data_IF_190760448609
#
_entry.id   IF_190760448609
#
_cell.length_a   1.000
_cell.length_b   1.000
_cell.length_c   1.000
_cell.angle_alpha   90.00
_cell.angle_beta   90.00
_cell.angle_gamma   90.00
#
_symmetry.space_group_name_H-M   'P 1'
#
loop_
_entity.id
_entity.type
_entity.pdbx_description
1 polymer ?
#
# COMPACT_ATOMS: atom_id res chain seq x y z
N UNK A 1 11.35 3.20 -15.18
CA UNK A 1 11.48 2.71 -14.06
C UNK A 1 12.47 3.36 -13.24
N UNK A 2 12.33 4.62 -12.37
CA UNK A 2 13.47 5.17 -11.72
C UNK A 2 13.56 4.58 -10.28
N UNK A 3 14.67 3.74 -9.84
CA UNK A 3 15.11 3.17 -8.52
C UNK A 3 15.27 4.49 -7.71
N UNK A 4 14.17 4.92 -7.10
CA UNK A 4 13.91 5.99 -6.31
C UNK A 4 14.32 5.40 -5.02
N UNK A 5 16.09 5.79 -4.63
CA UNK A 5 16.22 5.73 -3.69
C UNK A 5 15.84 6.70 -2.34
N UNK A 6 15.13 5.50 -1.47
CA UNK A 6 14.74 6.61 0.21
C UNK A 6 15.84 7.14 0.60
N UNK A 7 15.67 8.67 1.35
CA UNK A 7 16.42 9.73 1.76
C UNK A 7 15.84 10.16 3.28
N UNK A 8 16.58 9.99 3.77
CA UNK A 8 16.39 10.28 5.82
C UNK A 8 15.53 12.03 5.69
N UNK A 9 14.03 12.10 6.13
CA UNK A 9 13.60 13.23 6.49
C UNK A 9 12.42 13.38 5.08
N UNK A 10 12.79 12.46 3.94
CA UNK A 10 11.61 12.55 3.48
C UNK A 10 10.71 11.22 3.24
N UNK A 11 9.32 11.36 2.93
CA UNK A 11 8.25 10.77 2.56
C UNK A 11 7.72 10.09 1.50
N UNK A 12 7.14 8.93 1.48
CA UNK A 12 6.71 8.21 0.61
C UNK A 12 5.53 7.48 0.68
N UNK A 13 5.12 6.91 -0.38
CA UNK A 13 3.52 6.11 -0.32
C UNK A 13 4.21 4.67 -0.92
N UNK A 14 3.76 4.02 -0.07
CA UNK A 14 4.02 2.37 -0.47
C UNK A 14 3.12 1.59 -0.29
N UNK A 15 2.50 0.96 -1.78
CA UNK A 15 1.25 0.34 -2.09
C UNK A 15 1.31 -1.10 -1.17
N UNK A 16 0.18 -1.56 -0.63
CA UNK A 16 -0.05 -2.46 -0.10
C UNK A 16 -0.35 -3.69 -1.63
N UNK A 17 -0.03 -5.01 -1.32
CA UNK A 17 -0.77 -5.74 -2.42
C UNK A 17 -2.44 -5.40 -2.84
N UNK A 18 -2.50 -5.43 -4.32
CA UNK A 18 -3.96 -5.88 -4.87
C UNK A 18 -4.21 -6.49 -4.72
N UNK A 19 -5.60 -6.93 -4.00
CA UNK A 19 -5.92 -7.87 -3.76
C UNK A 19 -6.70 -8.68 -5.00
N UNK A 20 -6.39 -9.89 -4.87
CA UNK A 20 -7.28 -10.68 -6.19
C UNK A 20 -8.14 -11.64 -5.36
N UNK A 21 -9.74 -11.71 -5.81
CA UNK A 21 -10.93 -11.85 -5.01
C UNK A 21 -11.19 -13.92 -6.25
N UNK A 22 -10.59 -14.88 -5.46
CA UNK A 22 -10.80 -15.95 -6.30
C UNK A 22 -11.69 -16.81 -6.37
N UNK A 23 -12.45 -16.21 -5.48
CA UNK A 23 -13.83 -16.89 -5.22
C UNK A 23 -14.95 -16.58 -5.85
N UNK A 24 -16.44 -17.06 -5.95
CA UNK A 24 -17.31 -17.13 -6.69
C UNK A 24 -18.17 -15.87 -6.19
N UNK A 25 -17.88 -15.05 -5.35
CA UNK A 25 -18.68 -14.08 -4.60
C UNK A 25 -17.69 -12.80 -4.43
N UNK A 26 -18.21 -11.68 -4.49
CA UNK A 26 -17.59 -10.34 -4.14
C UNK A 26 -17.21 -10.48 -2.84
N UNK A 27 -16.28 -9.96 -2.56
CA UNK A 27 -15.40 -9.78 -1.31
C UNK A 27 -15.24 -7.97 -0.80
N UNK A 28 -15.11 -7.75 0.25
CA UNK A 28 -15.80 -6.52 0.94
C UNK A 28 -14.25 -6.32 1.62
N UNK A 29 -13.23 -5.38 1.30
CA UNK A 29 -11.85 -5.35 1.78
C UNK A 29 -12.24 -4.10 2.82
N UNK A 30 -11.94 -4.54 4.08
CA UNK A 30 -12.69 -3.85 5.03
C UNK A 30 -11.49 -2.67 5.56
N UNK A 31 -10.36 -3.38 5.51
CA UNK A 31 -8.80 -2.50 5.74
C UNK A 31 -7.56 -3.77 5.54
N UNK A 32 -6.81 -2.70 5.36
CA UNK A 32 -4.79 -3.37 4.84
C UNK A 32 -4.38 -2.61 5.60
N UNK A 33 -3.44 -2.92 6.39
CA UNK A 33 -1.92 -2.42 7.23
C UNK A 33 -0.83 -3.61 6.92
N UNK A 34 0.15 -2.82 7.02
CA UNK A 34 1.90 -3.17 7.65
C UNK A 34 1.72 -3.74 8.82
N UNK A 35 2.43 -5.25 9.08
CA UNK A 35 2.19 -6.04 10.33
C UNK A 35 3.61 -5.10 11.15
N UNK A 36 3.84 -4.59 10.39
CA UNK A 36 5.29 -4.07 11.48
C UNK A 36 6.24 -3.12 10.38
N UNK A 37 6.78 -2.16 10.33
CA UNK A 37 7.61 -1.80 9.37
C UNK A 37 9.36 -1.59 10.06
N UNK A 38 10.11 -2.10 9.46
CA UNK A 38 11.47 -2.07 9.53
C UNK A 38 11.76 -1.00 9.96
N UNK A 39 12.76 -0.85 10.91
CA UNK A 39 13.71 0.60 11.70
C UNK A 39 14.13 1.43 10.82
N UNK A 40 13.60 3.10 11.33
CA UNK A 40 14.12 3.94 10.58
C UNK A 40 13.02 4.31 9.51
N UNK A 41 11.93 4.00 9.48
CA UNK A 41 10.62 4.24 8.48
C UNK A 41 9.41 4.55 9.46
N UNK A 42 8.86 5.47 9.98
CA UNK A 42 7.86 5.92 10.59
C UNK A 42 6.02 6.17 9.66
N UNK A 43 4.99 5.49 10.41
CA UNK A 43 3.66 5.41 9.68
C UNK A 43 2.95 6.40 10.09
N UNK A 44 3.09 7.16 9.17
CA UNK A 44 2.32 9.01 8.65
C UNK A 44 0.53 8.32 8.71
N UNK A 45 0.65 7.34 8.21
CA UNK A 45 -1.56 7.45 7.83
C UNK A 45 -1.42 6.09 6.16
N UNK A 46 -2.27 6.09 5.85
CA UNK A 46 -3.20 5.27 4.97
C UNK A 46 -3.80 6.16 3.94
N UNK A 47 -4.20 5.67 2.74
CA UNK A 47 -4.80 6.39 2.05
C UNK A 47 -5.66 5.05 0.87
N UNK A 48 -6.69 5.04 0.29
CA UNK A 48 -7.05 4.51 -0.61
C UNK A 48 -7.08 5.29 -1.86
N UNK A 49 -6.39 4.10 -3.31
CA UNK A 49 -6.24 4.98 -4.34
C UNK A 49 -6.90 3.67 -5.50
N UNK A 50 -7.57 3.99 -6.68
CA UNK A 50 -7.62 3.52 -7.76
C UNK A 50 -6.49 2.94 -8.50
N UNK A 51 -6.36 1.87 -9.79
CA UNK A 51 -5.74 1.52 -10.44
C UNK A 51 -5.70 2.78 -11.69
N UNK A 52 -6.83 4.00 -11.89
CA UNK A 52 -7.11 4.90 -12.60
C UNK A 52 -5.96 5.93 -12.15
N UNK A 53 -6.45 6.20 -10.92
CA UNK A 53 -5.90 7.41 -10.02
C UNK A 53 -4.18 7.42 -10.51
N UNK A 54 -3.72 5.96 -10.62
CA UNK A 54 -1.83 5.28 -10.59
C UNK A 54 -1.64 5.04 -12.30
N UNK A 55 -2.55 5.16 -12.82
CA UNK A 55 -2.18 4.27 -14.47
C UNK A 55 -1.90 3.29 -14.30
N UNK A 56 -2.63 2.42 -13.69
CA UNK A 56 -2.05 0.74 -13.00
C UNK A 56 -2.23 0.53 -11.79
N UNK A 57 -1.50 -0.57 -11.36
CA UNK A 57 -1.48 -0.79 -9.87
C UNK A 57 -0.05 -0.22 -9.76
N UNK A 58 0.06 0.68 -9.25
CA UNK A 58 1.20 2.05 -8.34
C UNK A 58 2.25 0.50 -7.98
N UNK A 59 3.48 0.02 -8.35
CA UNK A 59 4.46 -0.86 -8.26
C UNK A 59 5.52 0.15 -7.26
N UNK A 60 5.88 -0.36 -6.09
CA UNK A 60 6.86 0.54 -5.71
C UNK A 60 6.92 1.44 -4.13
N UNK A 61 7.54 2.19 -4.21
CA UNK A 61 7.78 3.64 -3.86
C UNK A 61 7.45 4.85 -4.68
N UNK A 62 6.56 5.53 -4.32
CA UNK A 62 6.27 7.11 -4.64
C UNK A 62 6.65 7.91 -3.78
N UNK A 63 7.80 9.01 -3.99
CA UNK A 63 7.74 10.51 -3.57
C UNK A 63 6.53 11.24 -2.92
N UNK A 64 6.32 11.43 -1.88
CA UNK A 64 5.14 12.65 -1.48
C UNK A 64 6.00 14.25 -2.46
N UNK A 65 5.18 14.72 -2.66
CA UNK A 65 5.48 15.91 -3.52
C UNK A 65 6.13 15.74 -4.87
N UNK A 66 6.21 14.41 -5.77
CA UNK A 66 6.45 13.92 -6.82
C UNK A 66 5.57 14.52 -7.60
N UNK A 67 5.99 15.09 -9.00
CA UNK A 67 5.20 16.25 -10.25
C UNK A 67 4.86 15.36 -10.70
N UNK A 68 4.65 14.02 -10.81
CA UNK A 68 4.07 12.98 -12.35
C UNK A 68 3.41 11.92 -11.08
N UNK A 69 3.70 11.17 -9.95
CA UNK A 69 3.25 10.00 -8.92
C UNK A 69 2.77 10.52 -7.41
N UNK A 70 3.34 11.44 -7.63
CA UNK A 70 2.27 11.99 -5.60
C UNK A 70 0.76 11.90 -5.61
N UNK A 71 0.31 10.65 -4.82
CA UNK A 71 -0.91 10.59 -4.47
C UNK A 71 -1.84 10.97 -3.49
N UNK A 72 -0.64 12.06 -2.91
CA UNK A 72 -1.27 13.03 -1.68
C UNK A 72 -2.39 14.07 -1.79
N UNK A 73 -2.45 14.85 -3.08
CA UNK A 73 -3.54 15.25 -3.62
C UNK A 73 -4.96 15.17 -4.45
N UNK A 74 -5.08 14.13 -3.80
CA UNK A 74 -5.82 12.72 -4.59
C UNK A 74 -6.79 13.00 -3.61
N UNK A 75 -8.59 13.17 -3.73
CA UNK A 75 -9.47 12.79 -2.49
C UNK A 75 -9.27 11.64 -1.70
N UNK A 76 -9.71 11.93 0.15
CA UNK A 76 -10.32 10.83 0.87
C UNK A 76 -10.86 10.19 0.25
N UNK A 77 -11.03 8.88 0.45
CA UNK A 77 -12.02 7.75 0.18
C UNK A 77 -12.19 7.27 1.36
N UNK A 78 -13.52 6.15 1.00
CA UNK A 78 -13.72 5.22 2.32
C UNK A 78 -12.48 4.31 2.17
N UNK A 79 -12.50 3.62 2.93
CA UNK A 79 -11.14 2.80 3.28
C UNK A 79 -11.66 1.68 3.14
N UNK A 80 -13.34 1.20 2.77
CA UNK A 80 -13.60 -0.20 2.58
C UNK A 80 -14.25 -0.22 0.85
N UNK A 81 -13.94 -1.07 0.27
CA UNK A 81 -13.88 -1.14 -1.27
C UNK A 81 -14.87 -2.65 -1.45
N UNK A 82 -15.68 -3.13 -2.15
CA UNK A 82 -15.63 -4.23 -2.76
C UNK A 82 -14.94 -4.63 -4.10
N UNK A 83 -14.32 -6.22 -3.72
CA UNK A 83 -13.89 -6.79 -5.00
C UNK A 83 -14.88 -8.03 -5.98
N UNK A 84 -14.78 -7.57 -6.95
CA UNK A 84 -15.36 -8.92 -7.46
C UNK A 84 -14.91 -10.22 -7.44
N UNK A 85 -16.21 -11.14 -7.65
CA UNK A 85 -15.56 -11.98 -7.82
C UNK A 85 -14.89 -12.50 -9.07
N UNK A 86 -13.43 -13.65 -8.89
CA UNK A 86 -12.74 -13.69 -9.92
C UNK A 86 -11.91 -12.13 -11.11
N UNK A 87 -12.01 -11.53 -9.57
CA UNK A 87 -11.06 -10.01 -10.56
C UNK A 87 -10.19 -9.69 -9.32
N UNK A 88 -9.12 -8.86 -9.88
CA UNK A 88 -8.12 -8.16 -8.96
C UNK A 88 -9.19 -6.54 -8.32
N UNK A 89 -8.78 -6.47 -7.28
CA UNK A 89 -9.51 -5.03 -6.84
C UNK A 89 -9.01 -3.81 -7.61
N UNK A 90 -9.87 -2.65 -8.52
CA UNK A 90 -9.91 -1.36 -8.86
C UNK A 90 -9.29 -0.90 -7.87
N UNK A 91 -9.26 -0.80 -6.66
CA UNK A 91 -8.89 -0.27 -5.11
C UNK A 91 -7.77 -0.84 -4.15
N UNK A 92 -7.02 0.06 -3.83
CA UNK A 92 -6.00 -0.72 -3.32
C UNK A 92 -5.42 0.47 -2.02
N UNK A 93 -5.04 -0.05 -1.04
CA UNK A 93 -4.31 0.73 0.13
C UNK A 93 -2.55 1.52 -0.18
N UNK A 94 -2.81 2.51 0.03
CA UNK A 94 -0.89 2.71 -0.01
C UNK A 94 -0.43 3.62 1.32
N UNK A 95 0.68 3.34 2.14
CA UNK A 95 0.75 3.36 3.66
C UNK A 95 2.02 5.34 2.91
N UNK A 96 1.80 5.91 3.76
CA UNK A 96 2.41 7.39 3.66
C UNK A 96 3.36 6.97 5.39
N UNK A 97 4.65 6.96 4.21
CA UNK A 97 5.54 6.83 5.56
C UNK A 97 7.19 7.91 5.13
N UNK A 98 7.16 8.21 6.74
CA UNK A 98 8.68 8.67 6.91
C UNK A 98 9.57 7.94 7.24
N UNK A 99 10.82 8.64 6.46
CA UNK A 99 12.10 7.90 6.69
C UNK A 99 12.82 8.81 7.74
N UNK A 100 12.69 7.93 8.71
CA UNK A 100 13.21 8.77 9.89
C UNK A 100 14.66 8.33 10.41
N UNK A 101 15.28 7.14 9.76
CA UNK A 101 16.96 7.04 9.73
C UNK A 101 17.13 6.07 9.06
N UNK A 102 17.92 5.43 9.00
CA UNK A 102 18.49 3.98 8.44
C UNK A 102 17.40 3.15 8.30
N UNK A 103 17.21 2.81 7.29
CA UNK A 103 16.29 1.41 6.64
C UNK A 103 17.19 0.20 6.83
N UNK A 104 16.97 -0.35 7.95
CA UNK A 104 17.38 -1.78 8.04
C UNK A 104 16.97 -3.13 7.51
N UNK A 105 16.11 -2.80 6.60
CA UNK A 105 15.53 -4.20 6.16
C UNK A 105 14.38 -3.52 5.17
N UNK A 106 13.49 -4.40 4.10
CA UNK A 106 12.16 -4.72 3.60
C UNK A 106 10.85 -4.65 4.54
N UNK A 107 9.35 -4.05 4.31
CA UNK A 107 9.20 -4.48 4.64
C UNK A 107 8.62 -6.27 4.35
N UNK A 108 7.60 -6.62 5.13
CA UNK A 108 7.76 -8.71 5.10
C UNK A 108 6.17 -9.07 4.87
N UNK A 109 5.06 -8.37 5.95
CA UNK A 109 3.99 -8.93 6.34
C UNK A 109 2.72 -7.68 6.08
N UNK A 110 1.94 -8.00 5.52
CA UNK A 110 0.77 -6.88 5.36
C UNK A 110 -0.49 -7.94 5.83
N UNK A 111 -1.52 -6.95 6.47
CA UNK A 111 -2.30 -7.83 7.61
C UNK A 111 -3.81 -6.82 7.01
N UNK A 112 -5.17 -8.03 6.15
CA UNK A 112 -5.89 -7.67 5.54
C UNK A 112 -7.24 -7.89 6.43
N UNK A 113 -8.31 -7.29 6.95
CA UNK A 113 -9.64 -7.75 7.40
C UNK A 113 -10.87 -7.30 6.32
N UNK A 114 -10.98 -8.40 5.86
CA UNK A 114 -12.19 -8.56 4.94
C UNK A 114 -13.53 -9.47 5.46
N UNK A 115 -14.33 -9.31 4.84
CA UNK A 115 -16.26 -9.68 4.86
C UNK A 115 -16.46 -10.55 3.62
N UNK A 116 -16.89 -12.06 3.39
CA UNK A 116 -17.31 -11.95 2.35
C UNK A 116 -19.29 -12.84 3.04
N UNK A 117 -20.20 -12.18 2.75
CA UNK A 117 -21.20 -12.27 2.89
C UNK A 117 -21.23 -11.60 4.71
N UNK A 118 -21.83 -12.27 5.57
CA UNK A 118 -21.94 -12.08 6.78
C UNK A 118 -20.46 -12.41 7.69
N UNK A 119 -19.42 -13.38 7.44
CA UNK A 119 -18.21 -13.69 7.91
C UNK A 119 -17.33 -12.74 7.70
N UNK A 120 -16.30 -12.28 8.67
CA UNK A 120 -15.03 -11.66 8.93
C UNK A 120 -14.03 -12.42 8.94
N UNK A 121 -13.00 -11.76 7.99
CA UNK A 121 -11.92 -12.74 8.12
C UNK A 121 -10.94 -11.79 8.14
N UNK A 122 -9.44 -12.42 8.51
CA UNK A 122 -8.35 -11.54 8.51
C UNK A 122 -7.52 -12.43 8.05
N UNK A 123 -6.66 -11.91 7.88
CA UNK A 123 -5.37 -12.41 6.69
C UNK A 123 -4.08 -12.21 6.53
N UNK A 124 -2.87 -12.66 6.95
CA UNK A 124 -1.44 -11.95 7.40
C UNK A 124 -1.07 -12.53 5.92
N UNK A 125 -0.85 -11.59 4.61
CA UNK A 125 0.17 -12.24 3.25
C UNK A 125 1.55 -11.48 3.63
N UNK A 126 2.03 -12.19 2.90
CA UNK A 126 3.62 -11.68 2.76
C UNK A 126 3.56 -10.47 1.68
N UNK A 127 4.45 -9.25 2.01
CA UNK A 127 3.77 -7.94 0.97
C UNK A 127 5.32 -7.71 1.24
N UNK A 128 6.15 -7.90 0.29
CA UNK A 128 8.12 -7.41 0.25
C UNK A 128 7.97 -6.27 -0.67
N UNK A 129 8.46 -5.01 0.31
CA UNK A 129 8.63 -3.42 -0.67
C UNK A 129 10.15 -3.52 -0.34
N UNK A 130 11.11 -3.62 -1.36
CA UNK A 130 12.61 -3.54 -1.67
C UNK A 130 12.92 -2.27 -1.41
N UNK A 131 13.47 -1.74 -0.12
CA UNK A 131 13.05 -0.37 0.58
C UNK A 131 15.28 -0.17 0.39
N UNK A 132 15.52 0.88 -0.70
CA UNK A 132 16.99 0.94 -0.81
C UNK A 132 17.68 2.48 -0.29
N UNK A 133 18.23 2.84 0.14
CA UNK A 133 18.38 4.11 0.77
C UNK A 133 19.79 4.51 -0.48
N UNK A 134 19.63 5.92 -0.47
CA UNK A 134 20.31 6.70 -1.23
C UNK A 134 21.56 6.50 -0.81
N UNK A 135 22.67 5.87 -1.95
CA UNK A 135 24.09 6.07 -1.72
C UNK A 135 24.32 7.92 -0.87
N UNK A 136 24.96 7.55 -0.44
CA UNK A 136 25.39 9.26 0.55
C UNK A 136 26.34 9.75 -0.86
#
# INVERSE_FOLDING_TARGET
>A
MGYEHLRIGKEYWLNLPQATNVSGEPVTVLKARFVSLPKGLKLIGYKVVSTEDTDGFGIGVLPVKAKFDDVTGLPERSTTFTVKAHKPAVWYHMARLKVTGPVTGDTSQCRFWYRQRSVKYRQDLRCVNQLRLAKK
#
